data_IF_405827559604
#
_entry.id   IF_405827559604
#
_cell.length_a   1.000
_cell.length_b   1.000
_cell.length_c   1.000
_cell.angle_alpha   90.00
_cell.angle_beta   90.00
_cell.angle_gamma   90.00
#
_symmetry.space_group_name_H-M   'P 1'
#
loop_
_entity.id
_entity.type
_entity.pdbx_description
1 polymer ?
#
# COMPACT_ATOMS: atom_id res chain seq x y z
N UNK A 1 -2.37 -48.02 13.51
CA UNK A 1 -1.66 -47.42 12.50
C UNK A 1 -2.34 -46.16 12.55
N UNK A 2 -1.46 -44.86 13.44
CA UNK A 2 -2.47 -43.71 13.82
C UNK A 2 -2.78 -43.07 12.73
N UNK A 3 -4.02 -42.77 12.85
CA UNK A 3 -4.44 -41.67 11.44
C UNK A 3 -4.33 -40.19 11.61
N UNK A 4 -3.52 -40.13 10.00
CA UNK A 4 -2.86 -39.16 10.07
C UNK A 4 -3.93 -37.60 9.98
N UNK A 5 -4.59 -37.38 11.08
CA UNK A 5 -5.58 -36.25 11.20
C UNK A 5 -4.52 -34.62 10.37
N UNK A 6 -5.41 -34.00 8.90
CA UNK A 6 -4.29 -33.29 8.61
C UNK A 6 -5.36 -31.83 8.91
N UNK A 7 -4.49 -31.76 10.08
CA UNK A 7 -5.38 -30.25 11.02
C UNK A 7 -5.31 -29.39 9.70
N UNK A 8 -6.61 -28.64 9.08
CA UNK A 8 -7.21 -27.95 7.92
C UNK A 8 -6.41 -26.54 8.06
N UNK A 9 -5.74 -26.47 9.07
CA UNK A 9 -5.25 -25.05 9.58
C UNK A 9 -3.97 -24.55 9.76
N UNK A 10 -2.72 -24.91 8.36
CA UNK A 10 -1.44 -24.52 8.20
C UNK A 10 -1.39 -23.04 9.10
N UNK A 11 -1.20 -22.34 9.63
CA UNK A 11 -0.87 -20.98 10.10
C UNK A 11 -0.26 -20.13 9.26
N UNK A 12 0.65 -20.47 7.97
CA UNK A 12 1.31 -20.23 6.98
C UNK A 12 0.54 -19.17 6.27
N UNK A 13 -0.54 -18.90 5.75
CA UNK A 13 -0.99 -18.28 4.76
C UNK A 13 -1.37 -16.99 5.32
N UNK A 14 -0.62 -16.10 5.84
CA UNK A 14 -1.75 -14.90 6.37
C UNK A 14 -0.45 -13.62 6.55
N UNK A 15 1.13 -14.02 5.64
CA UNK A 15 1.41 -12.27 5.33
C UNK A 15 1.76 -12.62 3.66
N UNK A 16 0.87 -12.05 2.96
CA UNK A 16 1.69 -11.91 1.36
C UNK A 16 3.29 -10.75 2.12
N UNK A 17 4.07 -11.62 2.00
CA UNK A 17 5.40 -11.03 2.25
C UNK A 17 5.79 -9.87 1.57
N UNK A 18 6.07 -8.48 1.66
CA UNK A 18 5.68 -7.47 0.57
C UNK A 18 6.67 -7.61 -0.53
N UNK A 19 6.56 -7.96 -1.92
CA UNK A 19 7.43 -8.22 -2.70
C UNK A 19 8.14 -7.16 -2.97
N UNK A 20 9.50 -7.44 -3.29
CA UNK A 20 10.66 -6.51 -3.31
C UNK A 20 10.09 -5.29 -3.87
N UNK A 21 9.54 -4.94 -5.04
CA UNK A 21 8.49 -3.83 -5.56
C UNK A 21 8.15 -2.95 -4.49
N UNK A 22 7.22 -3.69 -3.78
CA UNK A 22 6.58 -2.78 -2.66
C UNK A 22 7.56 -2.49 -1.48
N UNK A 23 8.52 -2.68 -1.17
CA UNK A 23 9.25 -2.15 -0.32
C UNK A 23 10.07 -1.33 -1.09
N UNK A 24 10.54 -1.73 -2.30
CA UNK A 24 11.66 -0.49 -3.11
C UNK A 24 10.51 1.11 -3.09
N UNK A 25 9.39 0.34 -3.12
CA UNK A 25 8.75 2.14 -3.64
C UNK A 25 7.98 2.67 -2.27
N UNK A 26 8.41 1.90 -1.24
CA UNK A 26 8.37 2.49 0.60
C UNK A 26 9.62 3.32 0.66
N UNK A 27 10.56 3.02 0.28
CA UNK A 27 12.40 3.20 0.66
C UNK A 27 12.62 4.29 0.03
N UNK A 28 12.54 3.96 -1.20
CA UNK A 28 13.36 5.11 -2.36
C UNK A 28 12.80 6.41 -1.78
N UNK A 29 13.40 7.19 -1.81
CA UNK A 29 13.76 8.85 -1.65
C UNK A 29 12.98 9.67 -2.57
N UNK A 30 13.68 8.91 -3.88
CA UNK A 30 13.01 9.97 -5.05
C UNK A 30 11.15 9.47 -5.50
N UNK A 31 10.84 8.52 -5.20
CA UNK A 31 9.61 8.39 -5.04
C UNK A 31 8.50 8.86 -3.87
N UNK A 32 9.41 8.82 -2.48
CA UNK A 32 8.93 9.74 -1.59
C UNK A 32 8.44 11.10 -1.68
N UNK A 33 9.48 11.96 -2.89
CA UNK A 33 9.22 13.01 -3.16
C UNK A 33 7.96 13.22 -4.18
N UNK A 34 8.11 12.40 -5.65
CA UNK A 34 7.01 12.11 -6.41
C UNK A 34 5.81 12.01 -6.01
N UNK A 35 5.52 11.31 -4.70
CA UNK A 35 4.23 10.93 -3.75
C UNK A 35 4.05 12.08 -3.13
N UNK A 36 4.91 12.95 -2.72
CA UNK A 36 4.68 14.27 -1.67
C UNK A 36 3.95 14.79 -2.49
N UNK A 37 4.48 15.23 -3.75
CA UNK A 37 4.13 16.30 -4.86
C UNK A 37 3.04 16.02 -5.37
N UNK A 38 2.67 14.82 -5.76
CA UNK A 38 1.15 14.39 -6.25
C UNK A 38 0.44 14.51 -5.19
N UNK A 39 0.65 14.33 -4.22
CA UNK A 39 -1.03 14.65 -3.07
C UNK A 39 -0.76 16.00 -2.86
N UNK A 40 -0.03 17.13 -2.40
CA UNK A 40 0.05 18.22 -2.14
C UNK A 40 -0.79 18.81 -3.71
N UNK A 41 -0.57 18.66 -4.84
CA UNK A 41 -0.92 19.03 -6.24
C UNK A 41 -2.62 18.69 -6.54
N UNK A 42 -3.07 17.42 -5.63
CA UNK A 42 -4.13 17.02 -5.52
C UNK A 42 -5.08 17.94 -4.64
N UNK A 43 -4.62 17.78 -3.66
CA UNK A 43 -5.40 18.43 -2.40
C UNK A 43 -4.89 19.81 -2.63
N UNK A 44 -4.01 20.70 -3.74
CA UNK A 44 -4.27 22.08 -3.93
C UNK A 44 -5.49 22.58 -5.62
N UNK A 45 -5.29 21.21 -6.45
CA UNK A 45 -6.55 21.22 -6.93
C UNK A 45 -7.75 21.17 -6.73
N UNK A 46 -7.94 20.39 -5.58
CA UNK A 46 -9.60 19.96 -4.93
C UNK A 46 -10.03 21.50 -4.83
N UNK A 47 -9.18 22.12 -3.63
CA UNK A 47 -9.23 23.18 -2.57
C UNK A 47 -9.63 24.19 -3.98
N UNK A 48 -8.67 24.61 -5.11
CA UNK A 48 -9.19 25.37 -5.76
C UNK A 48 -10.25 25.31 -6.81
N UNK A 49 -11.05 24.28 -6.88
CA UNK A 49 -12.34 23.71 -7.54
C UNK A 49 -13.58 24.11 -6.79
N UNK A 50 -13.36 23.64 -5.18
CA UNK A 50 -14.29 24.03 -4.09
C UNK A 50 -14.50 25.28 -4.14
N UNK A 51 -13.68 26.39 -4.30
CA UNK A 51 -13.49 27.75 -4.10
C UNK A 51 -14.53 28.38 -5.18
N UNK A 52 -14.43 27.71 -6.13
CA UNK A 52 -15.16 28.13 -7.19
C UNK A 52 -16.41 28.08 -7.95
N UNK A 53 -17.04 27.22 -6.98
CA UNK A 53 -18.58 27.16 -7.32
C UNK A 53 -19.04 27.41 -6.05
N UNK A 54 -18.74 28.18 -5.71
CA UNK A 54 -19.90 29.26 -4.81
C UNK A 54 -20.07 30.67 -5.40
#
# INVERSE_FOLDING_TARGET
>A
MPIKNKEPYQQEYYAPVPTGLTRYMRTSLIWQIVRFLVINWKILKLMTRSHISR
#
